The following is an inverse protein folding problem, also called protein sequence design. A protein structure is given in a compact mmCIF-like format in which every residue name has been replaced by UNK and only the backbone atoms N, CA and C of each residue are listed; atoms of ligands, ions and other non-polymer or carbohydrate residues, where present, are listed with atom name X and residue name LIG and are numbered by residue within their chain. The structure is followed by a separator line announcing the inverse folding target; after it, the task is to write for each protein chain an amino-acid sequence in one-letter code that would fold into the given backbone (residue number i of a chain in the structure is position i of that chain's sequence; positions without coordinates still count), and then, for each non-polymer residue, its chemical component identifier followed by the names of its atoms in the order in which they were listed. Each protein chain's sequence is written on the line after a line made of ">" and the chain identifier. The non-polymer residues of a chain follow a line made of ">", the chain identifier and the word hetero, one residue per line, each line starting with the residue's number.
data_IF_464619869169
#
_entry.id   IF_464619869169
#
_cell.length_a   1.000
_cell.length_b   1.000
_cell.length_c   1.000
_cell.angle_alpha   90.00
_cell.angle_beta   90.00
_cell.angle_gamma   90.00
#
_symmetry.space_group_name_H-M   'P 1'
#
loop_
_entity.id
_entity.type
_entity.pdbx_description
1 polymer ?
#
# COMPACT_ATOMS: atom_id res chain seq x y z
N UNK A 1 -17.20 8.22 14.47
CA UNK A 1 -16.99 7.83 13.56
C UNK A 1 -16.16 5.79 13.69
N UNK A 2 -16.92 5.27 13.57
CA UNK A 2 -15.96 3.95 13.60
C UNK A 2 -15.01 3.16 13.16
N UNK A 3 -13.77 3.24 13.84
CA UNK A 3 -12.29 3.07 12.77
C UNK A 3 -12.94 1.11 12.71
N UNK A 4 -12.82 1.33 11.22
CA UNK A 4 -12.94 0.30 10.02
C UNK A 4 -11.55 -0.12 10.43
N UNK A 5 -11.74 -1.80 11.59
CA UNK A 5 -10.05 -2.22 11.62
C UNK A 5 -10.01 -3.00 10.65
N UNK A 6 -8.81 -2.21 10.00
CA UNK A 6 -7.79 -2.47 9.34
C UNK A 6 -6.78 -3.72 10.00
N UNK A 7 -7.20 -4.92 9.80
CA UNK A 7 -6.31 -5.91 10.56
C UNK A 7 -4.89 -6.32 9.91
N UNK A 8 -4.13 -5.49 10.40
CA UNK A 8 -2.44 -5.63 10.22
C UNK A 8 -2.42 -7.57 10.52
N UNK A 9 -1.93 -7.92 9.75
CA UNK A 9 -1.59 -9.45 9.98
C UNK A 9 -0.12 -9.35 10.65
N UNK A 10 0.06 -10.34 11.43
CA UNK A 10 0.87 -10.47 12.49
C UNK A 10 2.41 -10.75 11.82
N UNK A 11 1.88 -11.03 10.89
CA UNK A 11 2.91 -11.68 9.54
C UNK A 11 3.78 -10.42 8.43
N UNK A 12 2.78 -9.69 8.18
CA UNK A 12 3.23 -8.33 8.00
C UNK A 12 4.21 -7.45 8.86
N UNK A 13 3.47 -7.50 10.33
CA UNK A 13 4.86 -7.09 11.38
C UNK A 13 5.81 -7.63 11.19
N UNK A 14 5.75 -9.47 11.32
CA UNK A 14 7.08 -9.87 11.41
C UNK A 14 7.76 -10.10 9.94
N UNK A 15 7.22 -9.54 9.15
CA UNK A 15 8.41 -9.14 8.09
C UNK A 15 8.77 -7.92 7.66
N UNK A 16 7.91 -6.54 8.27
CA UNK A 16 8.65 -5.22 8.15
C UNK A 16 9.81 -5.51 9.89
N UNK A 17 9.82 -6.21 10.82
CA UNK A 17 10.62 -6.43 11.77
C UNK A 17 12.11 -7.09 11.22
N UNK A 18 11.77 -7.80 10.44
CA UNK A 18 13.07 -8.97 9.39
C UNK A 18 14.07 -8.04 8.49
N UNK A 19 12.98 -6.62 8.00
CA UNK A 19 13.72 -6.32 7.15
C UNK A 19 14.50 -4.34 8.10
N UNK A 20 13.90 -4.70 9.18
CA UNK A 20 14.86 -3.58 9.86
C UNK A 20 16.07 -3.81 10.39
N UNK A 21 15.97 -5.37 10.95
CA UNK A 21 17.31 -5.78 11.50
C UNK A 21 18.76 -6.51 10.49
N UNK A 22 18.44 -6.08 9.27
CA UNK A 22 19.42 -6.14 8.24
C UNK A 22 19.85 -5.25 7.49
N UNK A 23 20.64 -4.38 7.94
CA UNK A 23 20.95 -2.84 7.38
C UNK A 23 20.95 -3.12 5.71
N UNK A 24 20.71 -1.44 5.24
CA UNK A 24 20.71 -0.98 4.05
C UNK A 24 19.59 -1.47 3.20
N UNK A 25 18.10 -2.07 3.03
CA UNK A 25 17.04 -2.47 2.35
C UNK A 25 16.02 -1.84 3.54
N UNK A 26 15.91 -0.62 3.87
CA UNK A 26 14.73 -0.13 4.07
C UNK A 26 13.31 -0.01 3.08
N UNK A 27 12.73 -1.05 3.34
CA UNK A 27 11.94 -0.84 2.38
C UNK A 27 10.97 -0.06 3.28
N UNK A 28 11.10 1.13 2.59
CA UNK A 28 10.04 2.34 2.94
C UNK A 28 8.79 2.24 2.89
N UNK A 29 8.26 1.36 3.55
CA UNK A 29 6.93 1.20 3.52
C UNK A 29 6.24 2.43 3.44
N UNK A 30 6.53 3.63 3.95
CA UNK A 30 5.58 5.15 3.26
C UNK A 30 6.05 5.24 1.74
N UNK A 31 7.49 4.97 1.27
CA UNK A 31 7.50 4.89 0.27
C UNK A 31 6.68 4.17 -0.97
N UNK A 32 6.65 3.01 -0.23
CA UNK A 32 5.93 1.71 -1.11
C UNK A 32 4.39 2.37 -1.27
N UNK A 33 3.74 3.03 -0.42
CA UNK A 33 2.44 3.77 -0.07
C UNK A 33 2.49 4.35 -1.08
N UNK A 34 3.19 5.27 -0.85
CA UNK A 34 2.84 6.75 -1.67
C UNK A 34 3.30 6.61 -3.38
N UNK A 35 3.98 5.60 -3.34
CA UNK A 35 4.70 4.93 -4.95
C UNK A 35 2.90 4.71 -5.29
N UNK A 36 2.66 4.05 -4.84
CA UNK A 36 1.01 3.17 -5.02
C UNK A 36 0.15 4.67 -5.35
N UNK A 37 -0.19 5.12 -4.48
CA UNK A 37 -1.33 6.62 -4.80
C UNK A 37 -0.50 7.21 -5.73
N UNK A 38 0.83 7.56 -6.29
CA UNK A 38 1.16 8.57 -6.97
C UNK A 38 1.09 7.68 -8.20
N UNK A 39 1.30 6.46 -8.55
CA UNK A 39 0.63 5.58 -9.65
C UNK A 39 -0.85 5.89 -10.45
N UNK A 40 -1.81 5.59 -9.15
CA UNK A 40 -3.06 5.80 -9.27
C UNK A 40 -3.58 7.15 -9.68
N UNK A 41 -3.05 8.10 -8.82
CA UNK A 41 -2.79 9.42 -9.62
C UNK A 41 -2.47 9.51 -10.92
N UNK A 42 -1.43 9.24 -11.49
CA UNK A 42 -0.88 9.55 -12.53
C UNK A 42 -1.87 8.31 -13.59
N UNK A 43 -2.02 7.33 -13.39
CA UNK A 43 -2.80 6.46 -14.40
C UNK A 43 -4.32 7.19 -14.47
N UNK A 44 -4.96 7.93 -13.68
CA UNK A 44 -6.34 7.84 -13.50
C UNK A 44 -7.20 7.30 -12.66
N UNK A 45 -6.73 6.04 -13.06
CA UNK A 45 -7.91 5.22 -13.19
C UNK A 45 -7.15 3.48 -13.29
N UNK A 46 -7.03 2.94 -12.56
CA UNK A 46 -6.60 1.16 -12.03
C UNK A 46 -7.50 0.48 -12.42
N UNK A 47 -7.79 -0.82 -13.10
CA UNK A 47 -8.23 -1.86 -12.96
C UNK A 47 -8.10 -2.81 -11.61
N UNK A 48 -8.88 -3.11 -10.95
CA UNK A 48 -9.21 -4.03 -9.65
C UNK A 48 -10.00 -5.24 -10.22
N UNK A 49 -9.54 -6.70 -9.63
CA UNK A 49 -9.82 -8.17 -10.09
C UNK A 49 -11.17 -7.94 -8.79
N UNK A 50 -11.31 -7.78 -8.10
CA UNK A 50 -12.30 -7.50 -6.76
C UNK A 50 -12.46 -6.32 -6.57
N UNK A 51 -13.52 -6.18 -5.12
CA UNK A 51 -13.61 -5.29 -4.29
C UNK A 51 -12.44 -4.58 -3.71
N UNK A 52 -11.22 -4.98 -3.21
CA UNK A 52 -10.35 -4.45 -2.47
C UNK A 52 -8.91 -4.99 -3.19
N UNK A 53 -8.81 -5.81 -4.50
CA UNK A 53 -7.76 -6.58 -4.91
C UNK A 53 -7.47 -5.72 -6.18
N UNK A 54 -5.84 -4.84 -6.45
CA UNK A 54 -5.88 -4.64 -7.64
C UNK A 54 -5.20 -5.59 -8.62
N UNK A 55 -5.33 -5.49 -9.76
CA UNK A 55 -4.45 -6.30 -10.54
C UNK A 55 -3.37 -6.81 -10.69
N UNK A 56 -2.48 -8.22 -10.57
CA UNK A 56 -1.65 -8.17 -10.30
C UNK A 56 -0.31 -7.56 -11.03
N UNK A 57 -0.31 -7.35 -12.81
CA UNK A 57 0.18 -6.40 -13.03
C UNK A 57 0.36 -5.14 -12.53
N UNK A 58 -0.52 -4.61 -11.94
CA UNK A 58 0.00 -3.10 -10.96
C UNK A 58 1.11 -3.01 -10.33
N UNK A 59 1.30 -4.16 -9.83
CA UNK A 59 2.46 -4.41 -8.59
C UNK A 59 3.96 -4.62 -9.28
N UNK A 60 3.57 -5.25 -10.45
CA UNK A 60 4.65 -5.51 -11.35
C UNK A 60 6.45 -4.12 -10.94
N UNK A 61 6.03 -3.43 -11.48
CA UNK A 61 6.86 -1.49 -11.00
C UNK A 61 6.94 -1.43 -9.90
N UNK A 62 5.87 -2.00 -8.29
CA UNK A 62 6.27 -1.47 -7.70
C UNK A 62 7.32 -2.35 -7.06
N UNK A 63 6.95 -3.27 -7.36
CA UNK A 63 8.29 -4.76 -7.02
C UNK A 63 9.53 -4.51 -7.56
N UNK A 64 9.93 -4.23 -9.04
CA UNK A 64 10.82 -3.77 -10.17
C UNK A 64 11.46 -2.60 -9.03
N UNK A 65 10.49 -1.62 -8.42
CA UNK A 65 11.30 -0.25 -8.21
C UNK A 65 11.91 -0.66 -6.39
N UNK A 66 10.92 -1.15 -6.09
CA UNK A 66 11.48 -1.51 -4.29
C UNK A 66 12.48 -2.79 -4.18
N UNK A 67 12.94 -3.60 -5.57
CA UNK A 67 13.67 -4.89 -5.14
C UNK A 67 12.80 -5.67 -4.56
N UNK A 68 11.80 -5.90 -4.47
CA UNK A 68 10.76 -6.73 -3.54
C UNK A 68 10.93 -7.98 -4.39
N UNK A 69 11.61 -8.93 -4.21
CA UNK A 69 11.61 -10.48 -4.78
C UNK A 69 10.40 -10.99 -4.14
N UNK A 70 9.20 -10.42 -3.86
CA UNK A 70 8.13 -10.61 -3.22
C UNK A 70 7.15 -11.77 -4.59
N UNK A 71 7.75 -12.20 -5.66
CA UNK A 71 6.79 -12.80 -6.40
C UNK A 71 7.83 -13.87 -6.91
N UNK A 72 8.69 -14.40 -5.82
CA UNK A 72 9.07 -15.79 -5.83
C UNK A 72 7.83 -16.63 -5.36
N UNK A 73 7.95 -18.28 -5.74
CA UNK A 73 6.65 -19.18 -5.36
C UNK A 73 6.79 -18.94 -4.02
N UNK A 74 7.78 -18.81 -3.03
CA UNK A 74 7.77 -18.89 -1.43
C UNK A 74 7.54 -17.24 -1.08
N UNK A 75 7.69 -16.44 -1.54
CA UNK A 75 7.19 -15.00 -0.83
C UNK A 75 5.96 -14.29 -1.31
N UNK A 76 5.27 -14.86 -2.75
CA UNK A 76 3.78 -14.52 -3.38
C UNK A 76 3.19 -14.06 -2.06
N UNK A 77 2.94 -14.96 -0.67
CA UNK A 77 1.72 -14.60 0.66
C UNK A 77 1.89 -13.58 1.01
N UNK A 78 3.68 -13.05 1.33
CA UNK A 78 3.98 -11.83 1.83
C UNK A 78 3.55 -10.81 1.33
N UNK A 79 4.15 -10.74 -0.18
CA UNK A 79 3.81 -9.29 -0.80
C UNK A 79 2.25 -9.26 -1.42
N UNK A 80 1.54 -10.00 -0.84
CA UNK A 80 -0.14 -10.12 -0.55
C UNK A 80 -0.68 -9.18 0.37
N UNK A 81 0.01 -9.40 1.58
CA UNK A 81 -0.43 -8.83 2.53
C UNK A 81 0.25 -7.36 2.85
N UNK A 82 1.53 -6.66 2.28
CA UNK A 82 1.70 -6.01 1.80
C UNK A 82 0.65 -4.60 0.81
N UNK A 83 0.11 -5.15 -0.09
CA UNK A 83 -0.64 -5.02 -1.10
C UNK A 83 -1.62 -4.60 -0.29
N UNK A 84 -2.02 -6.07 0.32
CA UNK A 84 -3.77 -5.69 0.33
C UNK A 84 -3.95 -4.54 1.78
N UNK A 85 -2.59 -4.42 2.87
CA UNK A 85 -2.91 -3.29 3.55
C UNK A 85 -2.53 -2.23 2.92
N UNK A 86 -1.96 -1.75 1.85
CA UNK A 86 -2.06 -0.40 1.17
C UNK A 86 -3.08 -0.48 0.60
N UNK A 87 -3.87 -1.09 0.27
CA UNK A 87 -5.27 -0.95 -0.73
C UNK A 87 -6.34 -0.86 0.75
N UNK A 88 -6.34 -1.57 1.94
CA UNK A 88 -7.10 -1.30 3.17
C UNK A 88 -7.18 0.25 3.78
N UNK A 89 -5.48 0.52 3.65
CA UNK A 89 -5.59 1.95 4.47
C UNK A 89 -6.24 2.81 3.62
N UNK A 90 -5.77 2.80 2.39
CA UNK A 90 -6.34 3.98 1.18
C UNK A 90 -7.53 4.00 1.13
N UNK A 91 -8.22 3.18 1.31
CA UNK A 91 -10.04 2.40 1.53
C UNK A 91 -10.47 3.46 2.88
N UNK A 92 -9.70 2.81 3.90
CA UNK A 92 -10.42 3.50 5.63
C UNK A 92 -10.02 4.79 5.52
N UNK A 93 -8.67 5.66 5.01
CA UNK A 93 -8.60 6.95 5.02
C UNK A 93 -9.06 7.74 3.83
N UNK A 94 -10.27 7.10 2.82
CA UNK A 94 -10.71 7.76 1.55
C UNK A 94 -9.72 8.28 1.03
N UNK A 95 -8.66 7.82 0.42
CA UNK A 95 -7.70 8.36 -0.76
C UNK A 95 -8.03 7.74 -1.66
N UNK A 96 -8.48 6.70 -1.70
CA UNK A 96 -8.83 6.56 -3.04
C UNK A 96 -10.96 5.67 -3.14
N UNK A 97 -10.90 6.02 -4.49
CA UNK A 97 -12.44 5.58 -4.35
C UNK A 97 -12.25 4.66 -5.42
N UNK A 98 -13.85 4.13 -5.44
CA UNK A 98 -13.99 2.69 -6.85
C UNK A 98 -14.93 3.06 -7.34
N UNK A 99 -15.32 3.01 -8.48
CA UNK A 99 -15.65 3.16 -9.94
C UNK A 99 -16.35 1.84 -10.40
N UNK A 100 -16.97 1.02 -10.39
CA UNK A 100 -17.25 -0.08 -10.78
C UNK A 100 -16.36 -0.78 -10.71
N UNK A 101 -15.12 -1.78 -11.97
CA UNK A 101 -14.15 -2.54 -11.53
C UNK A 101 -12.81 -1.56 -11.67
N UNK A 102 -12.83 -0.07 -11.07
CA UNK A 102 -11.97 0.88 -11.25
C UNK A 102 -11.76 1.89 -9.70
N UNK A 103 -10.36 1.89 -9.41
CA UNK A 103 -9.71 2.49 -8.29
C UNK A 103 -9.86 4.10 -8.68
N UNK A 104 -9.91 4.85 -8.15
CA UNK A 104 -9.06 6.15 -9.05
C UNK A 104 -8.71 6.99 -7.20
N UNK A 105 -7.84 7.89 -7.44
CA UNK A 105 -7.44 8.56 -6.13
C UNK A 105 -8.27 10.00 -6.08
N UNK A 106 -8.99 9.99 -4.83
CA UNK A 106 -10.00 11.03 -4.30
C UNK A 106 -9.22 12.04 -4.07
N UNK A 107 -9.90 13.41 -3.74
CA UNK A 107 -9.34 15.07 -3.74
C UNK A 107 -8.74 14.49 -2.50
N UNK A 108 -8.76 13.69 -0.86
CA UNK A 108 -8.43 13.71 -0.06
C UNK A 108 -7.03 12.78 -0.38
N UNK A 109 -6.85 11.49 -1.07
CA UNK A 109 -6.14 11.12 -1.93
C UNK A 109 -4.58 11.92 -2.29
N UNK A 110 -5.11 13.23 -2.89
CA UNK A 110 -4.48 14.01 -3.46
C UNK A 110 -3.62 15.31 -2.64
N UNK A 111 -4.92 15.76 -1.60
CA UNK A 111 -4.04 16.45 -0.45
C UNK A 111 -2.79 15.57 0.21
N UNK A 112 -3.05 14.18 0.44
CA UNK A 112 -2.33 13.27 1.35
C UNK A 112 -0.96 13.26 0.59
N UNK A 113 -1.23 13.34 -0.89
CA UNK A 113 0.04 13.51 -1.81
C UNK A 113 0.92 14.64 -1.30
N UNK A 114 0.35 15.66 -1.41
CA UNK A 114 1.14 17.11 -0.76
C UNK A 114 1.59 16.99 0.57
N UNK A 115 1.09 16.52 1.32
CA UNK A 115 1.58 15.66 2.59
C UNK A 115 3.24 15.91 2.84
N UNK A 116 3.99 16.50 4.23
CA UNK A 116 5.22 15.87 4.67
C UNK A 116 5.44 14.41 4.52
N UNK A 117 6.73 14.21 4.59
CA UNK A 117 7.24 12.66 5.06
C UNK A 117 6.68 12.09 6.39
N UNK A 118 6.20 13.02 7.47
CA UNK A 118 6.10 12.71 8.64
C UNK A 118 4.58 12.19 8.91
N UNK A 119 4.04 13.19 8.77
CA UNK A 119 2.50 13.39 8.34
C UNK A 119 1.85 12.02 7.94
N UNK A 120 2.77 11.92 6.70
CA UNK A 120 2.32 10.51 5.93
C UNK A 120 2.62 8.92 6.11
N UNK A 121 3.79 9.22 7.38
CA UNK A 121 4.56 7.73 8.00
C UNK A 121 3.38 7.79 8.88
N UNK A 122 3.28 9.30 10.08
CA UNK A 122 2.08 8.70 11.04
C UNK A 122 0.69 8.29 10.73
N UNK A 123 0.40 8.63 9.77
CA UNK A 123 -1.16 7.42 9.23
C UNK A 123 -0.71 6.59 8.93
N UNK A 124 0.22 5.89 8.29
CA UNK A 124 0.45 4.17 7.99
C UNK A 124 0.57 3.83 9.44
N UNK A 125 1.63 4.54 10.77
CA UNK A 125 1.29 3.46 11.75
C UNK A 125 0.16 3.33 13.15
N UNK A 126 -0.52 4.49 12.78
CA UNK A 126 -1.79 4.34 13.10
C UNK A 126 -2.79 3.39 13.04
N UNK A 127 -2.35 2.71 11.85
CA UNK A 127 -3.07 0.84 11.12
C UNK A 127 -2.19 -0.24 11.94
N UNK A 128 -0.92 0.11 11.88
CA UNK A 128 -0.07 -0.81 12.54
C UNK A 128 0.00 -1.41 14.32
N UNK A 129 0.03 -0.07 15.09
CA UNK A 129 0.00 -0.35 16.73
C UNK A 129 -1.68 -0.15 17.02
#
# INVERSE_FOLDING_TARGET
>A
MGLRQVRVKTELFHWLNKQTDLNSYQVDLVDGFIFMLKKINQHGMIRMINEKELHPRFWRSHDRTFGYELMSQKTKQKGAHLYQFYVDVAFSEQLVSRAGDRLTITERGQAYLEKDAEEQLDLLFTYIW
#
